data_IF_345569752620
#
_entry.id   IF_345569752620
#
_cell.length_a   1.000
_cell.length_b   1.000
_cell.length_c   1.000
_cell.angle_alpha   90.00
_cell.angle_beta   90.00
_cell.angle_gamma   90.00
#
_symmetry.space_group_name_H-M   'P 1'
#
loop_
_entity.id
_entity.type
_entity.pdbx_description
1 polymer ?
#
# COMPACT_ATOMS: atom_id res chain seq x y z
N UNK A 1 17.43 3.71 12.18
CA UNK A 1 17.76 3.09 13.58
C UNK A 1 16.95 3.82 14.59
N UNK A 2 17.05 5.14 14.80
CA UNK A 2 16.26 6.11 13.98
C UNK A 2 15.09 5.57 14.62
N UNK A 3 13.51 5.36 13.95
CA UNK A 3 12.47 5.45 14.67
C UNK A 3 12.58 4.26 15.95
N UNK A 4 13.48 2.76 15.73
CA UNK A 4 13.36 1.90 16.44
C UNK A 4 14.27 2.81 18.20
N UNK A 5 14.97 3.11 17.74
CA UNK A 5 15.56 3.92 19.18
C UNK A 5 14.66 4.95 19.89
N UNK A 6 13.92 5.82 19.03
CA UNK A 6 12.90 7.11 19.62
C UNK A 6 11.30 6.33 19.86
N UNK A 7 11.44 5.03 19.85
CA UNK A 7 9.87 4.07 20.13
C UNK A 7 10.18 3.28 21.21
N UNK A 8 11.86 3.11 21.21
CA UNK A 8 11.95 2.20 22.50
C UNK A 8 12.19 3.03 23.66
N UNK A 9 13.01 4.15 22.84
CA UNK A 9 13.09 5.15 24.09
C UNK A 9 11.86 5.51 25.19
N UNK A 10 10.98 6.32 23.93
CA UNK A 10 9.71 6.78 24.35
C UNK A 10 8.54 5.43 25.17
N UNK A 11 8.83 4.72 25.13
CA UNK A 11 8.12 3.03 25.55
C UNK A 11 8.77 2.61 26.94
N UNK A 12 10.40 3.15 27.18
CA UNK A 12 10.66 3.29 28.15
C UNK A 12 11.15 4.59 29.83
N UNK A 13 10.07 5.24 28.91
CA UNK A 13 10.27 6.80 29.47
C UNK A 13 11.67 7.10 29.49
N UNK A 14 12.52 7.00 28.81
CA UNK A 14 14.22 7.67 28.84
C UNK A 14 14.63 8.35 27.61
N UNK A 15 15.74 9.02 28.04
CA UNK A 15 16.23 10.07 26.47
C UNK A 15 16.65 9.17 25.57
N UNK A 16 16.10 9.54 24.64
CA UNK A 16 17.07 8.90 23.03
C UNK A 16 18.44 8.52 23.31
N UNK A 17 19.18 9.32 23.93
CA UNK A 17 20.50 9.55 23.97
C UNK A 17 21.17 8.31 25.38
N UNK A 18 19.91 8.06 25.56
CA UNK A 18 20.19 6.57 26.60
C UNK A 18 20.23 5.19 25.76
N UNK A 19 19.60 5.13 25.03
CA UNK A 19 19.16 4.26 24.01
C UNK A 19 20.50 3.90 22.81
N UNK A 20 21.21 3.00 22.63
CA UNK A 20 22.29 2.46 21.46
C UNK A 20 21.26 1.53 20.34
N UNK A 21 20.84 1.40 19.56
CA UNK A 21 20.57 0.49 18.95
C UNK A 21 21.46 0.34 17.68
N UNK A 22 21.73 -1.40 17.47
CA UNK A 22 22.80 -1.72 16.71
C UNK A 22 22.11 -2.71 15.50
N UNK A 23 22.71 -2.59 14.62
CA UNK A 23 21.97 -3.42 13.57
C UNK A 23 22.85 -4.41 13.32
N UNK A 24 22.06 -5.84 13.28
CA UNK A 24 22.73 -6.77 12.26
C UNK A 24 21.40 -7.28 10.88
N UNK A 25 22.53 -8.49 10.56
CA UNK A 25 21.90 -8.52 9.15
C UNK A 25 20.66 -9.12 9.53
N UNK A 26 19.84 -8.64 8.37
CA UNK A 26 17.67 -9.07 8.86
C UNK A 26 17.47 -9.62 7.58
N UNK A 27 16.97 -10.68 8.05
CA UNK A 27 16.01 -11.41 6.18
C UNK A 27 15.06 -11.11 6.49
N UNK A 28 15.12 -9.82 5.85
CA UNK A 28 13.62 -9.17 4.63
C UNK A 28 12.82 -8.74 6.10
N UNK A 29 12.13 -7.95 5.47
CA UNK A 29 11.04 -7.49 6.50
C UNK A 29 9.70 -6.89 5.72
N UNK A 30 9.92 -6.50 4.67
CA UNK A 30 8.45 -5.90 3.88
C UNK A 30 7.39 -4.85 4.49
N UNK A 31 8.39 -4.33 5.34
CA UNK A 31 7.22 -3.27 6.13
C UNK A 31 6.67 -3.88 7.65
N UNK A 32 6.95 -5.36 7.92
CA UNK A 32 6.60 -5.85 8.77
C UNK A 32 7.44 -6.23 9.69
N UNK A 33 8.97 -5.06 9.83
CA UNK A 33 10.19 -4.44 10.78
C UNK A 33 10.30 -3.12 10.77
N UNK A 34 9.11 -2.29 10.71
CA UNK A 34 9.36 -0.30 10.93
C UNK A 34 9.11 -0.34 12.10
N UNK A 35 8.39 -0.45 13.02
CA UNK A 35 7.98 -0.80 14.42
C UNK A 35 8.93 -1.95 15.14
N UNK A 36 9.13 -1.34 16.74
CA UNK A 36 9.51 -2.02 17.63
C UNK A 36 8.21 -3.56 18.07
N UNK A 37 9.29 -3.96 18.47
CA UNK A 37 8.30 -5.43 19.05
C UNK A 37 9.28 -5.78 20.36
N UNK A 38 9.81 -6.88 20.56
CA UNK A 38 10.70 -6.98 21.60
C UNK A 38 11.73 -6.06 22.25
N UNK A 39 12.11 -5.31 21.70
CA UNK A 39 13.26 -4.27 22.04
C UNK A 39 13.20 -3.71 23.29
N UNK A 40 12.07 -3.01 23.62
CA UNK A 40 11.31 -2.55 25.02
C UNK A 40 11.61 -3.46 26.16
N UNK A 41 10.45 -4.46 25.63
CA UNK A 41 10.45 -5.44 26.80
C UNK A 41 11.89 -6.18 27.07
N UNK A 42 13.15 -6.51 26.49
CA UNK A 42 14.36 -6.87 26.73
C UNK A 42 15.08 -6.22 27.53
N UNK A 43 15.14 -5.07 27.27
CA UNK A 43 15.26 -3.58 28.20
C UNK A 43 15.05 -3.46 29.16
N UNK A 44 13.62 -3.68 29.46
CA UNK A 44 12.76 -3.73 30.82
C UNK A 44 13.42 -5.30 31.65
N UNK A 45 13.05 -6.31 31.24
CA UNK A 45 13.74 -7.39 31.91
C UNK A 45 14.95 -7.72 32.09
N UNK A 46 16.11 -6.70 31.18
CA UNK A 46 17.64 -6.64 31.77
C UNK A 46 17.71 -5.69 32.69
N UNK A 47 17.26 -5.02 32.88
CA UNK A 47 16.99 -4.27 34.31
C UNK A 47 16.56 -4.50 35.40
N UNK A 48 15.50 -5.38 35.37
CA UNK A 48 14.61 -6.18 36.34
C UNK A 48 15.60 -7.32 36.72
N UNK A 49 16.18 -7.52 35.87
CA UNK A 49 17.54 -8.63 36.43
C UNK A 49 19.18 -8.30 36.57
N UNK A 50 18.72 -7.18 37.24
CA UNK A 50 19.78 -6.25 37.39
C UNK A 50 21.49 -5.83 36.54
N UNK A 51 20.71 -5.52 35.40
CA UNK A 51 21.69 -5.06 33.70
C UNK A 51 22.00 -6.51 32.95
N UNK A 52 21.38 -7.96 33.68
CA UNK A 52 21.57 -8.86 32.54
C UNK A 52 21.32 -8.94 31.14
N UNK A 53 22.51 -9.38 30.12
CA UNK A 53 21.37 -9.80 28.65
C UNK A 53 20.33 -10.47 28.73
N UNK A 54 19.57 -9.91 27.70
CA UNK A 54 18.53 -10.97 27.23
C UNK A 54 18.15 -10.75 26.09
N UNK A 55 18.13 -12.13 25.46
CA UNK A 55 17.73 -13.16 23.74
C UNK A 55 16.24 -12.85 23.61
N UNK A 56 15.47 -12.21 23.23
CA UNK A 56 14.19 -13.21 22.60
C UNK A 56 14.45 -13.57 21.18
N UNK A 57 13.83 -14.55 20.96
CA UNK A 57 13.15 -15.33 19.57
C UNK A 57 11.51 -15.53 19.67
N UNK A 58 11.06 -15.23 18.41
CA UNK A 58 10.09 -15.18 17.67
C UNK A 58 10.34 -17.11 17.68
N UNK A 59 9.42 -17.54 18.01
CA UNK A 59 8.93 -18.97 16.78
C UNK A 59 7.95 -18.51 15.63
N UNK A 60 8.05 -19.49 14.40
CA UNK A 60 7.11 -19.02 13.19
C UNK A 60 5.42 -18.74 13.66
N UNK A 61 4.98 -19.57 15.03
CA UNK A 61 4.02 -19.09 15.06
C UNK A 61 3.53 -17.85 15.60
N UNK A 62 4.65 -17.70 16.76
CA UNK A 62 4.65 -16.26 16.92
C UNK A 62 4.66 -15.17 16.23
N UNK A 63 5.72 -15.01 15.79
CA UNK A 63 5.75 -14.37 14.50
C UNK A 63 4.19 -13.91 13.59
N UNK A 64 3.37 -14.86 13.55
CA UNK A 64 2.07 -14.31 12.63
C UNK A 64 1.25 -13.78 13.63
N UNK A 65 1.35 -14.30 15.03
CA UNK A 65 0.30 -13.66 16.26
C UNK A 65 0.71 -12.29 16.38
N UNK A 66 1.91 -11.86 16.57
CA UNK A 66 2.35 -11.14 17.24
C UNK A 66 2.96 -9.25 16.36
N UNK A 67 3.81 -10.14 14.84
CA UNK A 67 4.12 -9.19 14.45
C UNK A 67 2.95 -8.27 13.13
N UNK A 68 1.72 -8.84 13.16
CA UNK A 68 0.85 -8.60 12.27
C UNK A 68 0.93 -8.48 11.16
N UNK A 69 -0.64 -9.00 10.27
CA UNK A 69 -0.39 -9.23 8.93
C UNK A 69 -0.73 -7.63 8.00
N UNK A 70 -0.70 -8.06 6.63
CA UNK A 70 -1.48 -6.73 5.99
C UNK A 70 -3.15 -6.60 6.31
N UNK A 71 -3.20 -5.09 6.01
CA UNK A 71 -4.59 -5.26 6.44
C UNK A 71 -5.30 -5.88 5.46
N UNK A 72 -6.59 -6.69 5.65
CA UNK A 72 -7.98 -6.75 4.73
C UNK A 72 -8.95 -5.49 4.59
N UNK A 73 -9.47 -5.84 4.01
CA UNK A 73 -10.75 -4.50 4.20
C UNK A 73 -12.05 -4.83 3.07
N UNK A 74 -12.59 -3.93 2.76
CA UNK A 74 -13.40 -3.69 1.79
C UNK A 74 -13.38 -1.97 0.85
N UNK A 75 -13.51 -2.35 -0.10
CA UNK A 75 -13.22 -0.54 -0.50
C UNK A 75 -14.86 -0.91 -1.49
N UNK A 76 -15.68 0.10 -1.64
CA UNK A 76 -16.84 0.19 -2.38
C UNK A 76 -16.49 1.46 -3.21
N UNK A 77 -16.22 1.74 -4.64
CA UNK A 77 -16.09 2.72 -5.24
C UNK A 77 -17.03 2.90 -6.52
N UNK A 78 -16.78 3.83 -6.81
CA UNK A 78 -18.33 4.52 -8.33
C UNK A 78 -17.24 5.67 -9.28
N UNK A 79 -16.74 5.21 -10.28
CA UNK A 79 -16.68 6.13 -11.32
C UNK A 79 -17.08 6.16 -12.25
N UNK A 80 -17.33 8.07 -12.65
CA UNK A 80 -18.25 8.73 -13.49
C UNK A 80 -17.19 8.82 -14.81
N UNK A 81 -18.07 8.37 -15.98
CA UNK A 81 -16.88 8.37 -17.57
C UNK A 81 -18.12 8.93 -18.49
N UNK A 82 -17.84 9.61 -19.23
CA UNK A 82 -18.36 10.60 -20.40
C UNK A 82 -18.40 9.58 -21.13
N UNK A 83 -19.19 9.83 -22.62
CA UNK A 83 -18.99 9.19 -23.60
C UNK A 83 -18.10 9.16 -24.52
N UNK A 84 -17.37 9.78 -23.99
CA UNK A 84 -15.44 9.97 -24.72
C UNK A 84 -14.59 8.97 -24.07
N UNK A 85 -15.33 8.28 -23.31
CA UNK A 85 -14.30 7.55 -22.27
C UNK A 85 -13.42 8.59 -21.56
N UNK A 86 -13.66 9.57 -20.61
CA UNK A 86 -13.38 10.33 -20.08
C UNK A 86 -13.66 10.16 -18.32
N UNK A 87 -12.95 10.13 -17.67
CA UNK A 87 -13.12 10.03 -16.08
C UNK A 87 -13.79 11.59 -16.02
N UNK A 88 -15.48 11.61 -15.27
CA UNK A 88 -15.56 13.12 -14.88
C UNK A 88 -15.18 12.84 -13.37
N UNK A 89 -15.83 12.17 -12.30
CA UNK A 89 -15.74 12.07 -11.16
C UNK A 89 -15.60 10.76 -10.26
N UNK A 90 -15.09 10.54 -9.09
CA UNK A 90 -14.77 9.31 -8.50
C UNK A 90 -15.03 9.43 -7.06
N UNK A 91 -16.10 8.34 -6.41
CA UNK A 91 -16.48 8.33 -5.09
C UNK A 91 -15.86 7.19 -4.54
N UNK A 92 -15.31 6.87 -3.04
CA UNK A 92 -14.59 5.87 -2.69
C UNK A 92 -14.91 5.56 -1.24
N UNK A 93 -15.27 4.17 -0.54
CA UNK A 93 -15.26 4.22 0.47
C UNK A 93 -13.98 2.93 0.76
N UNK A 94 -13.36 3.32 1.49
CA UNK A 94 -12.15 2.48 1.90
C UNK A 94 -12.32 2.41 3.53
N UNK A 95 -12.83 0.88 3.63
CA UNK A 95 -13.14 0.08 4.90
C UNK A 95 -11.37 -0.76 5.66
N UNK A 96 -10.70 -0.42 5.95
CA UNK A 96 -9.55 -1.37 6.13
C UNK A 96 -9.53 -1.41 7.34
N UNK A 97 -8.84 -2.68 7.80
CA UNK A 97 -8.98 -3.12 9.43
C UNK A 97 -7.51 -2.83 10.33
N UNK A 98 -7.63 -2.72 10.88
CA UNK A 98 -6.26 -2.08 11.64
C UNK A 98 -6.48 -3.02 12.56
N UNK A 99 -6.88 -3.97 12.96
CA UNK A 99 -7.00 -5.60 14.16
C UNK A 99 -7.33 -5.08 15.49
N UNK A 100 -6.67 -5.11 16.75
CA UNK A 100 -7.00 -4.98 17.64
C UNK A 100 -7.09 -3.23 18.26
N UNK A 101 -6.00 -2.71 17.68
CA UNK A 101 -5.87 -1.44 18.23
C UNK A 101 -5.43 -0.64 17.10
N UNK A 102 -5.80 0.44 17.23
CA UNK A 102 -5.99 1.55 15.87
C UNK A 102 -4.52 1.69 14.83
N UNK A 103 -4.69 2.74 13.62
CA UNK A 103 -3.69 2.84 13.14
C UNK A 103 -4.06 1.88 11.94
N UNK A 104 -4.93 1.67 10.85
CA UNK A 104 -5.20 1.12 9.59
C UNK A 104 -4.30 1.65 8.79
N UNK A 105 -4.32 1.01 8.00
CA UNK A 105 -3.25 1.51 6.48
C UNK A 105 -4.65 2.86 5.77
N UNK A 106 -5.23 3.07 6.48
CA UNK A 106 -6.56 3.88 5.34
C UNK A 106 -5.93 5.09 4.91
N UNK A 107 -5.22 5.72 5.86
CA UNK A 107 -4.73 6.78 5.24
C UNK A 107 -3.47 7.05 4.17
N UNK A 108 -2.61 6.07 3.90
CA UNK A 108 -2.23 5.71 2.88
C UNK A 108 -2.85 5.14 1.49
N UNK A 109 -4.01 4.57 1.80
CA UNK A 109 -5.10 4.20 0.35
C UNK A 109 -5.56 4.82 -0.04
N UNK A 110 -6.30 6.50 1.04
CA UNK A 110 -6.54 7.77 0.63
C UNK A 110 -5.99 8.27 -0.45
N UNK A 111 -4.01 8.14 -0.21
CA UNK A 111 -3.56 9.07 -1.30
C UNK A 111 -3.31 8.23 -2.33
N UNK A 112 -3.10 6.76 -2.59
CA UNK A 112 -3.29 6.47 -3.25
C UNK A 112 -4.10 5.87 -4.41
N UNK A 113 -5.91 5.80 -3.60
CA UNK A 113 -6.91 5.27 -4.84
C UNK A 113 -6.98 5.61 -5.81
N UNK A 114 -6.94 6.95 -6.25
CA UNK A 114 -7.25 7.53 -7.40
C UNK A 114 -5.74 8.43 -8.23
N UNK A 115 -4.57 8.15 -7.67
CA UNK A 115 -3.60 8.97 -7.87
C UNK A 115 -2.88 8.52 -9.41
N UNK A 116 -3.40 7.51 -9.89
CA UNK A 116 -2.98 7.34 -11.33
C UNK A 116 -3.78 7.66 -12.56
N UNK A 117 -5.02 8.25 -12.10
CA UNK A 117 -5.74 9.13 -12.86
C UNK A 117 -5.89 10.75 -12.53
N UNK A 118 -5.76 11.12 -14.06
CA UNK A 118 -6.57 13.09 -13.34
C UNK A 118 -8.38 12.97 -13.61
N UNK A 119 -8.79 12.78 -12.26
CA UNK A 119 -10.31 12.89 -11.80
C UNK A 119 -10.48 14.18 -11.35
N UNK A 120 -11.27 14.71 -12.11
CA UNK A 120 -11.64 16.23 -11.82
C UNK A 120 -11.93 16.74 -10.88
N UNK A 121 -13.48 15.29 -9.87
CA UNK A 121 -13.99 15.74 -8.98
C UNK A 121 -13.91 14.48 -8.36
N UNK A 122 -13.08 14.02 -7.08
CA UNK A 122 -13.17 13.12 -6.30
C UNK A 122 -14.00 13.45 -4.70
N UNK A 123 -14.33 12.39 -4.33
CA UNK A 123 -14.95 11.85 -2.83
C UNK A 123 -13.94 10.73 -2.32
N UNK A 124 -13.39 10.73 -0.95
CA UNK A 124 -12.37 9.67 -0.45
C UNK A 124 -13.30 10.21 0.92
N UNK A 125 -13.56 8.99 1.25
CA UNK A 125 -14.14 8.39 2.82
C UNK A 125 -13.37 7.08 3.18
N UNK A 126 -12.23 7.33 4.61
CA UNK A 126 -11.65 6.42 4.90
C UNK A 126 -12.21 6.25 6.35
N UNK A 127 -12.06 4.40 6.33
CA UNK A 127 -12.48 3.90 7.89
C UNK A 127 -11.75 3.53 8.57
N UNK A 128 -10.80 3.74 9.81
CA UNK A 128 -10.29 2.59 10.53
C UNK A 128 -11.34 2.03 11.44
N UNK A 129 -11.11 0.60 10.84
CA UNK A 129 -12.04 -0.28 11.68
C UNK A 129 -11.29 -1.23 12.42
N UNK A 130 -11.46 -1.45 13.76
CA UNK A 130 -11.35 -2.15 14.32
C UNK A 130 -11.53 -3.76 14.82
N UNK A 131 -10.88 -4.74 14.61
CA UNK A 131 -11.29 -5.63 14.71
C UNK A 131 -10.44 -7.29 16.00
N UNK A 132 -11.23 -8.10 16.36
CA UNK A 132 -10.43 -8.72 17.28
C UNK A 132 -9.57 -10.05 16.55
N UNK A 133 -8.49 -9.09 16.34
CA UNK A 133 -7.46 -10.30 15.50
C UNK A 133 -5.89 -9.18 15.96
N UNK A 134 -4.64 -9.82 15.74
CA UNK A 134 -3.51 -8.96 15.68
C UNK A 134 -3.41 -8.04 14.91
N UNK A 135 -2.90 -7.05 15.76
CA UNK A 135 -2.93 -5.47 14.81
C UNK A 135 -2.02 -5.64 13.10
N UNK A 136 -3.04 -5.12 12.57
CA UNK A 136 -2.31 -5.34 11.03
C UNK A 136 -0.90 -4.15 11.24
N UNK A 137 -0.31 -4.72 10.34
CA UNK A 137 1.24 -4.31 10.27
C UNK A 137 1.04 -3.34 8.49
N UNK A 138 2.63 -2.45 8.51
CA UNK A 138 3.00 -2.60 7.46
C UNK A 138 3.70 -3.89 6.53
N UNK A 139 2.29 -4.23 5.00
CA UNK A 139 3.27 -4.89 4.06
C UNK A 139 2.85 -4.21 2.92
N UNK A 140 4.67 -4.33 2.67
CA UNK A 140 5.00 -3.77 1.33
C UNK A 140 4.07 -2.37 0.78
N UNK A 141 3.84 -1.18 0.59
CA UNK A 141 3.12 -0.24 -0.08
C UNK A 141 2.03 -0.38 0.54
N UNK A 142 1.88 -0.69 1.73
CA UNK A 142 0.57 -0.73 2.92
C UNK A 142 -0.97 0.29 2.46
N UNK A 143 -2.12 -0.63 1.64
CA UNK A 143 -2.69 0.39 1.51
C UNK A 143 -3.40 0.45 0.03
N UNK A 144 -2.13 0.22 -0.42
CA UNK A 144 -2.03 0.97 -1.81
C UNK A 144 -2.26 -0.75 -2.86
N UNK A 145 -1.97 -1.62 -2.14
CA UNK A 145 -2.75 -2.68 -3.42
C UNK A 145 -4.06 -3.06 -3.09
N UNK A 146 -4.62 -2.75 -2.01
CA UNK A 146 -6.19 -2.71 -1.72
C UNK A 146 -7.02 -1.93 -2.86
N UNK A 147 -6.35 -0.28 -2.49
CA UNK A 147 -7.06 0.49 -3.50
C UNK A 147 -6.84 0.06 -4.99
N UNK A 148 -5.81 0.17 -5.47
CA UNK A 148 -5.08 -0.10 -6.85
C UNK A 148 -6.13 -1.40 -7.25
N UNK A 149 -5.92 -2.61 -6.86
CA UNK A 149 -7.00 -3.45 -7.32
C UNK A 149 -8.47 -3.26 -7.03
N UNK A 150 -8.82 -2.55 -6.13
CA UNK A 150 -10.49 -2.02 -6.22
C UNK A 150 -10.11 -0.75 -7.72
N UNK A 151 -9.81 0.01 -7.88
CA UNK A 151 -9.34 1.06 -9.04
C UNK A 151 -9.35 0.27 -10.34
N UNK A 152 -8.34 -0.16 -10.53
CA UNK A 152 -8.02 -0.85 -11.70
C UNK A 152 -9.15 -2.45 -11.99
N UNK A 153 -10.03 -2.92 -11.50
CA UNK A 153 -11.11 -3.56 -11.65
C UNK A 153 -12.10 -2.78 -11.68
N UNK A 154 -12.34 -1.91 -11.41
CA UNK A 154 -13.56 -0.68 -11.59
C UNK A 154 -13.34 -0.19 -13.19
N UNK A 155 -12.05 -0.31 -13.86
CA UNK A 155 -11.43 0.28 -14.58
C UNK A 155 -11.57 -0.45 -15.37
N UNK A 156 -11.61 -1.79 -15.83
CA UNK A 156 -11.37 -2.60 -16.66
C UNK A 156 -12.89 -3.18 -16.45
N UNK A 157 -13.43 -3.34 -15.84
CA UNK A 157 -15.08 -3.36 -16.15
C UNK A 157 -15.90 -2.09 -16.96
N UNK A 158 -15.30 -0.66 -16.70
CA UNK A 158 -15.65 -0.10 -17.50
C UNK A 158 -14.98 0.12 -19.44
N UNK A 159 -13.96 -0.46 -19.20
CA UNK A 159 -13.19 -0.84 -20.38
C UNK A 159 -14.21 -1.77 -21.19
N UNK A 160 -14.85 -2.64 -20.40
CA UNK A 160 -15.25 -3.86 -20.77
C UNK A 160 -17.02 -3.34 -21.57
N UNK A 161 -17.46 -2.92 -20.12
CA UNK A 161 -18.92 -2.88 -20.94
C UNK A 161 -18.74 -1.22 -21.71
N UNK A 162 -17.64 -0.81 -22.06
CA UNK A 162 -17.88 0.47 -23.24
C UNK A 162 -17.13 -0.31 -24.59
N UNK A 163 -16.74 -1.32 -24.42
CA UNK A 163 -15.85 -1.66 -25.85
C UNK A 163 -14.63 -0.78 -26.19
N UNK A 164 -14.28 -0.46 -24.59
CA UNK A 164 -12.17 0.56 -25.20
C UNK A 164 -11.26 -0.14 -24.68
N UNK A 165 -10.34 -0.07 -25.13
CA UNK A 165 -8.80 -0.37 -25.10
C UNK A 165 -8.68 -0.03 -23.92
N UNK A 166 -8.04 -1.05 -23.08
CA UNK A 166 -7.85 -1.00 -21.93
C UNK A 166 -6.44 -0.06 -21.79
N UNK A 167 -5.69 0.31 -22.04
CA UNK A 167 -4.20 0.40 -21.92
C UNK A 167 -4.36 2.05 -22.79
N UNK A 168 -5.37 2.64 -23.88
CA UNK A 168 -5.98 3.72 -24.36
C UNK A 168 -6.36 4.20 -23.04
N UNK A 169 -7.45 3.44 -22.84
CA UNK A 169 -8.38 3.78 -21.74
C UNK A 169 -7.68 4.60 -20.77
N UNK A 170 -6.36 4.06 -20.42
CA UNK A 170 -5.86 4.42 -18.98
C UNK A 170 -4.54 5.60 -19.97
N UNK A 171 -4.13 5.73 -20.53
CA UNK A 171 -3.37 6.65 -21.08
C UNK A 171 -4.16 8.29 -21.46
N UNK A 172 -5.70 8.11 -21.79
CA UNK A 172 -6.27 9.21 -21.91
C UNK A 172 -6.73 9.91 -20.48
N UNK A 173 -6.71 9.15 -19.72
CA UNK A 173 -7.16 9.29 -18.39
C UNK A 173 -5.81 9.46 -17.29
N UNK A 174 -4.62 9.11 -17.79
CA UNK A 174 -3.37 9.05 -17.06
C UNK A 174 -3.11 10.34 -16.47
N UNK A 175 -2.43 10.47 -14.88
CA UNK A 175 -2.06 11.32 -14.10
C UNK A 175 -0.72 11.51 -15.08
N UNK A 176 -0.62 13.20 -15.21
CA UNK A 176 0.56 13.30 -15.66
C UNK A 176 1.25 14.86 -14.42
N UNK A 177 2.14 15.18 -15.03
CA UNK A 177 2.79 16.32 -14.45
C UNK A 177 1.49 17.65 -14.03
N UNK A 178 1.33 18.01 -12.71
CA UNK A 178 0.69 19.09 -12.85
C UNK A 178 -0.93 18.40 -12.34
N UNK A 179 -0.93 16.99 -11.88
CA UNK A 179 -2.44 16.57 -12.21
C UNK A 179 -2.77 16.54 -10.40
N UNK A 180 -3.86 17.37 -10.04
CA UNK A 180 -3.93 16.98 -8.29
C UNK A 180 -4.41 15.94 -7.80
N UNK A 181 -3.81 14.98 -7.53
CA UNK A 181 -4.08 13.97 -6.79
C UNK A 181 -5.39 13.96 -5.96
N UNK A 182 -6.17 12.86 -5.52
CA UNK A 182 -6.87 12.70 -4.26
C UNK A 182 -7.08 13.85 -2.84
N UNK A 183 -5.98 13.83 -2.32
CA UNK A 183 -5.01 14.21 -1.26
C UNK A 183 -4.52 15.67 -1.54
N UNK A 184 -5.01 16.52 -2.65
CA UNK A 184 -4.84 17.71 -3.19
C UNK A 184 -3.53 18.10 -3.47
N UNK A 185 -2.31 17.32 -3.04
CA UNK A 185 -1.13 17.18 -3.73
C UNK A 185 -0.97 16.96 -5.32
N UNK A 186 -0.17 18.03 -6.01
CA UNK A 186 0.26 18.20 -7.29
C UNK A 186 1.02 17.22 -7.51
N UNK A 187 1.42 16.09 -8.62
CA UNK A 187 2.46 16.02 -9.40
C UNK A 187 3.41 16.87 -10.04
N UNK A 188 4.82 16.78 -9.06
CA UNK A 188 6.15 17.58 -9.78
C UNK A 188 6.65 16.63 -11.36
N UNK A 189 7.18 15.80 -10.80
CA UNK A 189 6.88 14.52 -11.83
C UNK A 189 6.12 13.15 -11.63
N UNK A 190 5.39 12.73 -12.82
CA UNK A 190 5.21 11.40 -12.55
C UNK A 190 5.36 10.63 -14.29
N UNK A 191 6.07 9.05 -14.15
CA UNK A 191 5.86 8.83 -15.28
C UNK A 191 5.15 7.86 -15.64
N UNK A 192 3.67 7.81 -15.51
CA UNK A 192 3.00 6.68 -15.60
C UNK A 192 2.37 6.63 -17.05
N UNK A 193 2.40 7.66 -18.49
CA UNK A 193 2.35 8.07 -19.29
C UNK A 193 3.09 6.85 -20.18
N UNK A 194 4.53 7.32 -19.77
CA UNK A 194 5.72 6.64 -20.25
C UNK A 194 5.67 4.95 -19.98
N UNK A 195 5.32 4.68 -19.02
CA UNK A 195 5.28 3.17 -18.14
C UNK A 195 3.86 2.84 -19.86
N UNK A 196 2.86 3.05 -19.97
CA UNK A 196 1.85 3.02 -20.18
C UNK A 196 2.14 2.82 -21.73
N UNK A 197 2.53 3.85 -22.58
CA UNK A 197 3.25 3.83 -23.70
C UNK A 197 4.32 2.70 -24.09
N UNK A 198 5.56 2.18 -22.64
CA UNK A 198 6.33 1.26 -23.31
C UNK A 198 5.40 0.04 -22.81
N UNK A 199 4.48 -0.01 -22.09
CA UNK A 199 3.59 -1.58 -21.93
C UNK A 199 2.66 -1.57 -23.46
N UNK A 200 1.96 -0.77 -24.18
CA UNK A 200 1.73 -0.52 -25.35
C UNK A 200 2.44 -0.84 -26.40
N UNK A 201 3.85 -0.60 -26.16
CA UNK A 201 4.57 -0.94 -27.48
C UNK A 201 5.07 -2.26 -27.24
N UNK A 202 5.45 -2.99 -26.15
CA UNK A 202 5.74 -4.10 -26.07
C UNK A 202 5.19 -5.01 -26.83
N UNK A 203 6.76 -6.47 -27.11
CA UNK A 203 5.97 -7.27 -28.08
C UNK A 203 5.19 -8.24 -26.91
N UNK A 204 5.39 -8.30 -25.67
CA UNK A 204 4.99 -9.10 -24.55
C UNK A 204 3.20 -8.70 -25.15
N UNK A 205 2.81 -7.28 -24.97
CA UNK A 205 1.11 -6.85 -25.02
C UNK A 205 0.74 -6.91 -26.42
N UNK A 206 1.33 -6.97 -27.57
CA UNK A 206 1.31 -6.62 -29.36
C UNK A 206 1.05 -8.38 -29.66
N UNK A 207 2.18 -9.48 -29.03
CA UNK A 207 1.93 -10.95 -29.32
C UNK A 207 0.16 -11.66 -29.57
N UNK A 208 0.33 -12.28 -29.78
CA UNK A 208 -0.78 -13.45 -29.64
C UNK A 208 -1.27 -13.74 -28.82
N UNK A 209 -2.20 -13.82 -28.07
CA UNK A 209 -2.68 -14.76 -26.67
C UNK A 209 -1.87 -15.78 -26.73
N UNK A 210 -2.36 -16.67 -28.06
CA UNK A 210 -2.72 -18.24 -28.45
C UNK A 210 -3.44 -19.04 -28.11
N UNK A 211 -3.60 -19.89 -28.07
CA UNK A 211 -4.41 -21.48 -27.60
C UNK A 211 -4.39 -21.29 -25.98
N UNK A 212 -5.08 -21.62 -25.18
CA UNK A 212 -5.13 -22.46 -24.17
C UNK A 212 -5.09 -23.60 -23.47
N UNK A 213 -4.44 -24.22 -23.11
CA UNK A 213 -4.71 -25.63 -22.52
C UNK A 213 -5.91 -26.34 -22.38
N UNK A 214 -6.12 -27.53 -22.82
CA UNK A 214 -6.93 -27.92 -22.92
C UNK A 214 -7.66 -27.67 -20.95
N UNK A 215 -9.07 -27.42 -20.79
CA UNK A 215 -9.36 -27.34 -19.66
C UNK A 215 -8.91 -26.11 -19.11
N UNK A 216 -8.08 -25.15 -19.30
CA UNK A 216 -7.72 -24.01 -19.15
C UNK A 216 -7.95 -22.51 -20.05
N UNK A 217 -8.26 -21.60 -19.13
CA UNK A 217 -8.20 -20.33 -19.62
C UNK A 217 -6.93 -19.50 -19.81
N UNK A 218 -6.49 -18.60 -21.29
CA UNK A 218 -5.71 -17.77 -21.18
C UNK A 218 -6.04 -16.41 -21.07
N UNK A 219 -5.43 -15.39 -20.55
CA UNK A 219 -5.76 -13.69 -20.74
C UNK A 219 -4.59 -12.59 -20.93
N UNK A 220 -4.67 -12.14 -20.75
CA UNK A 220 -3.33 -10.60 -20.50
C UNK A 220 -3.81 -9.84 -20.05
N UNK A 221 -3.68 -9.12 -18.67
CA UNK A 221 -4.33 -7.58 -17.79
C UNK A 221 -3.06 -7.01 -17.84
N UNK A 222 -3.91 -6.17 -17.48
CA UNK A 222 -2.72 -4.54 -17.46
C UNK A 222 -3.30 -3.74 -15.73
N UNK A 223 -2.69 -3.30 -15.20
CA UNK A 223 -3.09 -2.61 -14.15
C UNK A 223 -2.13 -1.16 -14.00
N UNK A 224 -2.20 -0.11 -12.94
CA UNK A 224 -1.68 1.46 -12.84
C UNK A 224 -2.07 0.95 -11.58
N UNK A 225 -0.64 0.99 -10.79
CA UNK A 225 -0.98 1.45 -9.19
C UNK A 225 0.37 2.74 -8.70
N UNK A 226 -0.02 3.24 -7.41
CA UNK A 226 1.17 4.15 -7.09
C UNK A 226 1.49 3.93 -5.59
N UNK A 227 2.24 4.44 -5.52
CA UNK A 227 3.00 4.48 -3.70
C UNK A 227 3.55 6.02 -3.89
N UNK A 228 3.36 6.64 -2.67
CA UNK A 228 4.00 7.79 -2.74
C UNK A 228 5.66 7.17 -2.18
N UNK A 229 6.72 8.76 -2.38
CA UNK A 229 7.53 8.17 -1.95
C UNK A 229 8.26 8.92 -0.12
N UNK A 230 8.36 7.86 0.49
CA UNK A 230 8.92 8.44 1.93
C UNK A 230 10.22 7.75 2.27
N UNK A 231 11.35 9.04 1.90
CA UNK A 231 12.41 9.10 2.75
C UNK A 231 12.44 9.05 4.29
N UNK A 232 12.16 8.13 4.80
CA UNK A 232 12.62 8.44 6.45
C UNK A 232 13.88 8.89 6.61
N UNK A 233 13.91 9.45 7.87
CA UNK A 233 14.79 9.96 8.60
C UNK A 233 16.50 9.02 8.46
N UNK A 234 17.56 9.04 7.75
CA UNK A 234 19.33 8.79 7.41
C UNK A 234 19.69 9.35 8.85
#
# INVERSE_FOLDING_TARGET
SFGVRSQTAGLLGIPESKVKVNYVEIGGGFGGKTKVYFTPIAALLSRKSGGRPVKFIMDRPSVFEASGPAPGGKIRMKIGVNKNGKITAADTDLMLESGGYPGSAVGAAAICVFACYDIPASRITGYDILVNKPKSAAYRAPGSPQASFAIETVIDEICDELGLDKIQFRLDNAAHEGTRRGDGVQFIRVGLEECLAAAKESDHWNSPLGDAPEGKARGRGIASAYWMNGGGKS
#
